data_IF_340662206734
#
_entry.id   IF_340662206734
#
_cell.length_a   1.000
_cell.length_b   1.000
_cell.length_c   1.000
_cell.angle_alpha   90.00
_cell.angle_beta   90.00
_cell.angle_gamma   90.00
#
_symmetry.space_group_name_H-M   'P 1'
#
loop_
_entity.id
_entity.type
_entity.pdbx_description
1 polymer ?
#
# COMPACT_ATOMS: atom_id res chain seq x y z
N UNK A 1 4.36 -4.88 35.43
CA UNK A 1 5.25 -4.76 34.27
C UNK A 1 4.64 -3.42 33.29
N UNK A 2 5.29 -2.51 33.44
CA UNK A 2 4.87 -1.35 32.21
C UNK A 2 5.74 -2.02 31.21
N UNK A 3 5.38 -2.56 29.95
CA UNK A 3 6.00 -2.89 28.88
C UNK A 3 5.60 -1.53 28.40
N UNK A 4 7.34 -0.85 28.26
CA UNK A 4 7.16 0.29 26.88
C UNK A 4 6.77 -0.19 26.16
N UNK A 5 5.87 0.28 25.31
CA UNK A 5 4.98 -0.32 24.17
C UNK A 5 6.30 0.11 22.66
N UNK A 6 6.80 -0.77 22.38
CA UNK A 6 7.92 -0.31 21.17
C UNK A 6 7.37 0.29 19.84
N UNK A 7 8.17 1.60 19.65
CA UNK A 7 7.23 2.37 18.33
C UNK A 7 8.18 1.64 17.79
N UNK A 8 7.75 0.88 16.58
CA UNK A 8 8.19 0.52 15.18
C UNK A 8 7.89 1.18 13.96
N UNK A 9 7.77 2.89 14.07
CA UNK A 9 7.62 3.00 12.92
C UNK A 9 8.79 3.04 11.89
N UNK A 10 8.81 3.83 11.29
CA UNK A 10 9.47 3.30 10.28
C UNK A 10 9.59 4.35 8.97
N UNK A 11 10.99 4.83 8.56
CA UNK A 11 10.68 5.67 7.20
C UNK A 11 11.67 5.01 6.34
N UNK A 12 11.50 4.99 4.64
CA UNK A 12 12.66 4.50 4.33
C UNK A 12 12.45 5.63 2.77
N UNK A 13 13.57 5.84 2.61
CA UNK A 13 13.98 7.03 1.46
C UNK A 13 14.50 6.00 0.52
N UNK A 14 14.53 5.13 0.11
CA UNK A 14 15.33 3.90 -0.60
C UNK A 14 16.77 4.23 -1.53
N UNK A 15 17.40 5.32 -0.30
CA UNK A 15 18.62 5.37 -0.73
C UNK A 15 19.61 3.73 -0.27
N UNK A 16 18.95 3.15 0.09
CA UNK A 16 19.95 2.48 0.21
C UNK A 16 20.23 1.23 -1.26
N UNK A 17 21.01 0.53 -1.75
CA UNK A 17 21.07 -0.51 -2.96
C UNK A 17 20.51 -2.04 -2.33
N UNK A 18 20.22 -1.89 -0.83
CA UNK A 18 19.56 -3.17 -0.28
C UNK A 18 18.33 -2.87 0.16
N UNK A 19 17.44 -3.39 0.32
CA UNK A 19 15.48 -3.20 0.91
C UNK A 19 16.34 -3.59 2.18
N UNK A 20 15.44 -2.72 3.36
CA UNK A 20 15.55 -2.56 4.62
C UNK A 20 14.95 -4.22 5.43
N UNK A 21 15.77 -4.72 6.47
CA UNK A 21 14.86 -6.10 6.81
C UNK A 21 13.61 -5.92 7.09
N UNK A 22 12.86 -4.68 7.54
CA UNK A 22 11.59 -4.80 7.72
C UNK A 22 10.88 -5.36 6.09
N UNK A 23 11.27 -5.03 4.98
CA UNK A 23 10.44 -5.51 3.98
C UNK A 23 10.60 -6.66 3.91
N UNK A 24 9.66 -7.51 3.21
CA UNK A 24 8.81 -8.94 2.87
C UNK A 24 8.61 -9.28 1.35
N UNK A 25 9.31 -10.24 1.00
CA UNK A 25 8.13 -10.46 -0.65
C UNK A 25 7.59 -11.88 -0.41
N UNK A 26 6.82 -12.03 -1.05
CA UNK A 26 6.08 -13.71 -1.00
C UNK A 26 7.04 -14.31 -1.93
N UNK A 27 7.18 -15.32 -1.17
CA UNK A 27 7.60 -16.70 -1.50
C UNK A 27 8.79 -16.37 -2.03
N UNK A 28 9.49 -15.75 -2.57
CA UNK A 28 10.80 -15.42 -3.34
C UNK A 28 11.57 -14.04 -3.02
N UNK A 29 13.19 -14.39 -2.77
CA UNK A 29 13.87 -12.83 -2.35
C UNK A 29 13.32 -11.69 -3.53
N UNK A 30 13.62 -10.71 -2.84
CA UNK A 30 14.02 -9.73 -3.97
C UNK A 30 14.70 -9.78 -4.92
N UNK A 31 14.60 -9.40 -6.12
CA UNK A 31 15.48 -9.48 -7.29
C UNK A 31 15.35 -8.84 -8.65
N UNK A 32 16.16 -9.02 -9.25
CA UNK A 32 16.28 -7.63 -10.55
C UNK A 32 14.94 -8.06 -11.57
N UNK A 33 14.35 -9.58 -11.16
CA UNK A 33 13.27 -9.49 -12.25
C UNK A 33 12.15 -8.56 -11.37
N UNK A 34 11.91 -8.27 -10.17
CA UNK A 34 10.76 -7.57 -9.60
C UNK A 34 11.40 -6.26 -9.51
N UNK A 35 12.20 -6.04 -9.76
CA UNK A 35 12.46 -4.38 -9.52
C UNK A 35 14.55 -3.77 -8.92
N UNK A 36 14.35 -2.89 -8.50
CA UNK A 36 15.51 -1.86 -7.81
C UNK A 36 15.85 -1.45 -6.80
N UNK A 37 16.21 -1.35 -6.21
CA UNK A 37 16.34 0.18 -4.78
C UNK A 37 17.82 0.62 -4.44
N UNK A 38 17.49 1.64 -4.18
CA UNK A 38 18.82 2.65 -4.46
C UNK A 38 18.60 4.17 -5.04
N UNK A 39 19.23 5.28 -4.72
CA UNK A 39 19.15 6.30 -5.58
C UNK A 39 17.97 6.90 -5.21
N UNK A 40 17.35 7.00 -3.81
CA UNK A 40 16.41 7.50 -3.30
C UNK A 40 15.07 6.78 -3.73
N UNK A 41 14.92 5.72 -4.88
CA UNK A 41 13.87 5.32 -4.86
C UNK A 41 13.82 3.83 -4.68
N UNK A 42 12.58 3.08 -4.65
CA UNK A 42 12.35 1.71 -5.29
C UNK A 42 12.36 1.77 -6.61
N UNK A 43 12.55 1.23 -7.65
CA UNK A 43 11.51 0.54 -8.80
C UNK A 43 11.24 -0.72 -8.65
N UNK A 44 9.66 -0.89 -9.37
CA UNK A 44 9.07 -2.07 -9.27
C UNK A 44 8.84 -1.76 -10.54
N UNK A 45 8.61 -3.42 -11.03
CA UNK A 45 8.68 -4.35 -12.78
C UNK A 45 7.25 -5.08 -12.99
N UNK A 46 6.29 -4.49 -13.35
CA UNK A 46 4.76 -4.81 -13.04
C UNK A 46 4.87 -6.30 -13.47
N UNK A 47 4.39 -6.92 -12.61
CA UNK A 47 4.12 -8.61 -12.97
C UNK A 47 2.40 -8.92 -12.80
N UNK A 48 2.77 -9.98 -12.10
CA UNK A 48 0.84 -10.99 -12.24
C UNK A 48 0.28 -10.10 -11.19
N UNK A 49 -0.39 -10.04 -10.85
CA UNK A 49 -1.82 -9.42 -9.61
C UNK A 49 -1.14 -9.76 -8.25
N UNK A 50 -1.76 -9.01 -7.39
CA UNK A 50 -1.77 -9.44 -5.94
C UNK A 50 -2.92 -10.48 -5.48
N UNK A 51 -3.27 -11.35 -6.64
CA UNK A 51 -3.49 -12.88 -6.38
C UNK A 51 -2.93 -13.86 -6.76
N UNK A 52 -1.62 -13.36 -7.69
CA UNK A 52 -0.71 -14.19 -8.11
C UNK A 52 0.15 -14.64 -6.76
N UNK A 53 0.29 -16.42 -6.50
CA UNK A 53 1.66 -16.87 -5.46
C UNK A 53 3.00 -16.80 -6.01
N UNK A 54 2.94 -16.64 -6.85
CA UNK A 54 4.67 -16.60 -7.13
C UNK A 54 5.14 -15.09 -8.22
N UNK A 55 4.44 -15.01 -9.25
CA UNK A 55 5.26 -13.83 -10.34
C UNK A 55 4.17 -12.81 -9.80
N UNK A 56 4.37 -11.91 -8.77
CA UNK A 56 4.05 -10.16 -8.68
C UNK A 56 5.32 -10.06 -8.15
N UNK A 57 5.21 -8.39 -8.13
CA UNK A 57 5.97 -7.47 -7.59
C UNK A 57 5.34 -6.65 -6.39
N UNK A 58 5.48 -6.96 -5.13
CA UNK A 58 4.97 -7.14 -3.99
C UNK A 58 6.65 -6.77 -2.78
N UNK A 59 6.29 -5.99 -2.19
CA UNK A 59 7.02 -6.20 -1.22
C UNK A 59 6.40 -5.20 0.00
N UNK A 60 6.30 -6.19 1.25
CA UNK A 60 5.75 -5.32 2.43
C UNK A 60 6.21 -5.66 3.69
N UNK A 61 5.67 -4.81 4.53
CA UNK A 61 6.12 -4.86 6.10
C UNK A 61 4.94 -5.26 6.70
N UNK A 62 4.85 -5.85 7.99
CA UNK A 62 3.66 -6.47 8.96
C UNK A 62 3.34 -4.89 9.74
N UNK A 63 1.90 -5.54 9.51
CA UNK A 63 1.31 -4.32 10.74
C UNK A 63 1.51 -4.73 12.04
N UNK A 64 2.02 -4.10 13.01
CA UNK A 64 2.92 -4.51 14.16
C UNK A 64 2.05 -3.74 15.09
N UNK A 65 1.23 -2.66 14.94
CA UNK A 65 -0.14 -1.69 15.40
C UNK A 65 -1.52 -1.70 15.18
N UNK A 66 -2.27 -1.96 16.33
CA UNK A 66 -3.91 -1.53 15.68
C UNK A 66 -3.96 -0.42 15.06
N UNK A 67 -3.67 1.17 15.70
CA UNK A 67 -3.33 2.30 15.07
C UNK A 67 -2.43 2.72 14.18
N UNK A 68 -2.24 2.66 12.94
CA UNK A 68 -1.50 3.07 12.53
C UNK A 68 -1.52 3.94 10.82
N UNK A 69 -1.06 4.89 10.11
CA UNK A 69 -0.57 5.59 9.42
C UNK A 69 0.58 4.84 8.46
N UNK A 70 0.54 4.64 7.40
CA UNK A 70 1.50 4.41 6.27
C UNK A 70 1.19 5.30 4.94
N UNK A 71 2.08 5.73 4.60
CA UNK A 71 1.98 6.85 3.18
C UNK A 71 3.27 6.21 2.39
N UNK A 72 3.09 6.63 1.21
CA UNK A 72 3.96 6.74 -0.22
C UNK A 72 4.31 7.41 -1.06
N UNK A 73 5.32 7.81 -1.72
CA UNK A 73 4.72 9.20 -2.98
C UNK A 73 5.14 8.30 -3.82
N UNK A 74 4.39 8.17 -5.00
CA UNK A 74 4.21 7.09 -6.02
C UNK A 74 4.04 8.09 -7.56
N UNK A 75 5.40 7.63 -8.32
CA UNK A 75 5.36 7.93 -9.58
C UNK A 75 5.07 6.68 -10.91
N UNK A 76 4.22 6.72 -11.63
CA UNK A 76 3.62 5.76 -12.11
C UNK A 76 2.89 6.66 -13.37
N UNK A 77 3.36 5.87 -14.54
CA UNK A 77 2.47 6.07 -16.37
C UNK A 77 1.88 4.61 -16.71
N UNK A 78 0.70 4.74 -16.33
CA UNK A 78 -0.20 3.68 -17.05
C UNK A 78 -0.68 3.89 -18.13
N UNK A 79 -0.38 3.03 -19.53
CA UNK A 79 -1.23 3.53 -20.54
C UNK A 79 -2.53 2.45 -20.69
N UNK A 80 -2.44 1.49 -19.89
CA UNK A 80 -3.68 0.62 -19.79
C UNK A 80 -4.38 0.28 -18.73
N UNK A 81 -5.74 -0.11 -18.39
CA UNK A 81 -6.12 -0.42 -17.21
C UNK A 81 -5.43 -1.67 -16.22
N UNK A 82 -5.10 -2.78 -17.19
CA UNK A 82 -4.15 -3.94 -16.85
C UNK A 82 -3.04 -3.44 -16.19
N UNK A 83 -2.39 -2.33 -16.42
CA UNK A 83 -1.51 -1.55 -15.13
C UNK A 83 -1.81 -1.06 -14.12
N UNK A 84 -0.96 -1.46 -12.63
CA UNK A 84 -1.94 -0.85 -11.84
C UNK A 84 -0.27 -0.75 -10.91
N UNK A 85 0.11 0.49 -10.01
CA UNK A 85 1.26 0.46 -8.79
C UNK A 85 0.68 1.09 -8.00
N UNK A 86 0.60 1.24 -6.41
CA UNK A 86 0.12 1.92 -5.47
C UNK A 86 1.00 1.13 -4.35
N UNK A 87 -0.37 1.33 -2.82
CA UNK A 87 0.05 0.59 -1.74
C UNK A 87 -1.36 0.25 -1.24
N UNK A 88 -0.90 -1.12 -0.84
CA UNK A 88 -1.98 -2.67 -0.47
C UNK A 88 -1.65 -2.70 0.72
N UNK A 89 -2.44 -3.37 0.86
CA UNK A 89 -3.05 -3.89 2.57
C UNK A 89 -3.05 -5.37 2.53
N UNK A 90 -2.44 -6.51 3.17
CA UNK A 90 -2.11 -7.87 2.21
C UNK A 90 -2.04 -8.92 3.24
N UNK A 91 -3.07 -9.71 3.20
CA UNK A 91 -2.49 -11.38 4.07
C UNK A 91 -2.32 -12.20 3.07
N UNK A 92 -2.93 -12.63 1.87
CA UNK A 92 -2.74 -13.34 1.23
C UNK A 92 -3.36 -12.94 -0.64
N UNK A 93 -2.97 -14.02 -1.23
CA UNK A 93 -3.40 -13.69 -2.41
C UNK A 93 -5.41 -13.84 -2.27
N UNK A 94 -5.48 -14.02 -1.38
CA UNK A 94 -7.31 -13.92 -1.44
C UNK A 94 -8.37 -12.72 -0.79
N UNK A 95 -7.14 -11.97 -0.17
CA UNK A 95 -7.74 -10.96 0.98
C UNK A 95 -6.49 -10.06 0.79
N UNK A 96 -7.04 -9.11 0.39
CA UNK A 96 -5.89 -8.04 0.20
C UNK A 96 -7.07 -6.70 -0.32
N UNK A 97 -6.68 -5.53 0.06
CA UNK A 97 -7.03 -4.57 -0.41
C UNK A 97 -5.87 -3.45 -0.90
N UNK A 98 -6.11 -2.95 -2.31
CA UNK A 98 -5.08 -2.10 -2.97
C UNK A 98 -5.70 -0.85 -3.30
N UNK A 99 -5.10 0.62 -3.02
CA UNK A 99 -5.28 1.88 -3.65
C UNK A 99 -4.12 1.96 -4.40
N UNK A 100 -4.49 2.31 -5.90
CA UNK A 100 -3.43 2.09 -7.32
C UNK A 100 -3.57 3.26 -8.12
N UNK A 101 -3.05 3.63 -8.90
CA UNK A 101 -2.77 4.41 -9.87
C UNK A 101 -3.22 3.31 -11.40
N UNK A 102 -3.86 4.02 -12.40
CA UNK A 102 -4.33 3.01 -13.49
C UNK A 102 -4.70 4.08 -14.59
N UNK A 103 -5.23 3.43 -15.75
CA UNK A 103 -5.70 3.73 -16.84
C UNK A 103 -7.18 3.98 -16.96
N UNK A 104 -7.95 4.60 -17.37
CA UNK A 104 -9.46 4.31 -18.44
C UNK A 104 -9.32 5.47 -19.32
N UNK A 105 -9.56 5.16 -20.23
CA UNK A 105 -10.28 5.38 -21.43
C UNK A 105 -10.91 6.37 -21.59
N UNK A 106 -11.69 6.84 -20.35
CA UNK A 106 -12.74 7.91 -20.47
C UNK A 106 -11.95 9.62 -19.78
N UNK A 107 -11.08 8.95 -18.37
CA UNK A 107 -9.75 10.19 -18.05
C UNK A 107 -8.56 10.23 -18.15
N UNK A 108 -7.99 9.08 -18.84
CA UNK A 108 -6.54 8.61 -18.47
C UNK A 108 -6.08 8.28 -17.30
N UNK A 109 -4.83 8.73 -16.86
CA UNK A 109 -4.63 8.35 -15.82
C UNK A 109 -5.50 8.60 -14.17
N UNK A 110 -6.15 7.38 -13.87
CA UNK A 110 -7.05 8.07 -12.52
C UNK A 110 -6.29 6.85 -11.27
N UNK A 111 -6.79 7.07 -9.90
CA UNK A 111 -6.45 6.31 -8.77
C UNK A 111 -8.36 5.73 -8.56
N UNK A 112 -7.68 4.66 -8.15
CA UNK A 112 -8.78 3.21 -8.09
C UNK A 112 -8.51 2.11 -6.35
N UNK A 113 -9.44 2.02 -6.05
CA UNK A 113 -9.62 1.20 -4.81
C UNK A 113 -10.01 -0.58 -5.51
N UNK A 114 -9.38 -1.42 -5.11
CA UNK A 114 -9.78 -2.24 -4.92
C UNK A 114 -9.95 -3.76 -3.66
N UNK A 115 -10.57 -4.27 -3.83
CA UNK A 115 -10.26 -5.56 -2.72
C UNK A 115 -10.73 -6.86 -3.19
N UNK A 116 -9.43 -7.79 -2.37
CA UNK A 116 -10.38 -9.44 -2.87
C UNK A 116 -10.32 -9.91 -1.57
N UNK A 117 -11.39 -10.09 -0.96
CA UNK A 117 -12.65 -10.69 -0.31
C UNK A 117 -12.56 -12.33 -0.36
N UNK A 118 -11.84 -13.14 0.19
CA UNK A 118 -12.45 -14.75 -0.41
C UNK A 118 -12.32 -14.89 -1.57
N UNK A 119 -11.28 -14.57 -2.54
CA UNK A 119 -11.11 -14.59 -3.98
C UNK A 119 -11.99 -13.89 -4.74
N UNK A 120 -12.75 -12.89 -4.00
CA UNK A 120 -14.13 -12.14 -5.02
C UNK A 120 -12.99 -11.06 -4.32
N UNK A 121 -12.80 -10.42 -6.22
CA UNK A 121 -12.85 -9.19 -6.41
C UNK A 121 -13.99 -7.83 -6.98
N UNK A 122 -13.47 -6.70 -6.01
CA UNK A 122 -14.38 -5.98 -5.98
C UNK A 122 -13.79 -4.32 -6.28
N UNK A 123 -14.01 -3.94 -7.52
CA UNK A 123 -13.70 -2.08 -7.78
C UNK A 123 -14.83 -1.30 -6.90
N UNK A 124 -14.44 -0.46 -6.38
CA UNK A 124 -15.06 0.22 -5.26
C UNK A 124 -15.03 1.74 -5.94
N UNK A 125 -14.54 2.59 -6.69
CA UNK A 125 -14.74 3.47 -7.14
C UNK A 125 -15.62 3.26 -9.10
N UNK A 126 -14.75 2.50 -9.81
CA UNK A 126 -15.61 2.10 -10.94
C UNK A 126 -15.80 3.49 -11.61
N UNK A 127 -16.74 3.72 -12.20
CA UNK A 127 -17.29 5.08 -13.51
C UNK A 127 -16.78 6.36 -12.37
N UNK A 128 -16.69 6.51 -10.88
CA UNK A 128 -15.90 7.29 -10.36
C UNK A 128 -14.83 7.42 -9.96
N UNK A 129 -14.15 6.70 -10.90
CA UNK A 129 -12.55 6.74 -10.49
C UNK A 129 -11.74 8.15 -10.65
N UNK A 130 -10.58 8.25 -9.62
CA UNK A 130 -10.33 10.08 -9.42
C UNK A 130 -9.81 10.09 -10.48
N UNK A 131 -9.52 11.66 -11.65
CA UNK A 131 -8.75 11.58 -12.65
C UNK A 131 -7.56 12.16 -11.65
N UNK A 132 -6.31 11.92 -12.07
CA UNK A 132 -4.90 12.13 -11.95
C UNK A 132 -5.36 13.70 -12.81
N UNK A 133 -5.03 14.86 -12.10
CA UNK A 133 -4.64 16.20 -13.15
C UNK A 133 -3.91 15.90 -14.01
N UNK A 134 -3.66 16.61 -15.33
CA UNK A 134 -2.78 16.14 -16.53
C UNK A 134 -1.52 17.18 -15.85
N UNK A 135 -0.55 16.28 -15.95
CA UNK A 135 1.05 16.95 -15.85
C UNK A 135 1.22 17.10 -14.49
N UNK A 136 0.60 16.12 -13.21
CA UNK A 136 1.16 15.89 -11.91
C UNK A 136 1.69 14.52 -12.15
N UNK A 137 3.03 14.15 -11.61
CA UNK A 137 3.75 13.20 -11.77
C UNK A 137 3.79 12.28 -10.26
N UNK A 138 3.52 12.68 -9.55
CA UNK A 138 4.03 12.26 -8.67
C UNK A 138 1.94 12.34 -7.41
N UNK A 139 2.14 10.83 -6.99
CA UNK A 139 0.43 10.99 -6.37
C UNK A 139 1.35 10.66 -4.67
N UNK A 140 0.97 11.10 -3.88
CA UNK A 140 0.66 10.11 -2.71
C UNK A 140 -0.59 9.27 -2.20
N UNK A 141 0.16 7.96 -2.05
CA UNK A 141 -1.01 7.31 -1.33
C UNK A 141 -1.27 6.86 0.72
N UNK A 142 -1.99 7.06 1.25
CA UNK A 142 -1.94 7.06 2.72
C UNK A 142 -3.14 5.96 2.91
N UNK A 143 -2.72 5.11 4.13
CA UNK A 143 -3.60 3.95 4.45
C UNK A 143 -3.81 5.05 5.87
N UNK A 144 -4.74 4.68 6.68
CA UNK A 144 -5.16 4.87 7.60
C UNK A 144 -6.27 3.71 8.49
N UNK A 145 -5.17 2.62 9.80
CA UNK A 145 -5.56 1.77 9.88
C UNK A 145 -5.80 2.14 11.41
N UNK A 146 -7.06 1.70 11.74
CA UNK A 146 -7.88 2.55 13.35
C UNK A 146 -8.76 1.30 13.70
N UNK A 147 -8.00 0.53 14.19
CA UNK A 147 -8.59 -0.81 15.09
C UNK A 147 -9.11 -2.14 14.02
N UNK A 148 -10.51 -1.57 14.08
CA UNK A 148 -11.38 -2.26 13.02
C UNK A 148 -11.61 -1.47 11.88
N UNK A 149 -11.09 -0.84 11.55
CA UNK A 149 -11.36 -0.67 10.25
C UNK A 149 -10.08 0.00 9.64
N UNK A 150 -10.09 0.56 8.49
CA UNK A 150 -9.20 1.36 7.21
C UNK A 150 -9.71 2.04 6.57
N UNK A 151 -8.84 2.80 6.12
CA UNK A 151 -9.29 3.94 4.44
C UNK A 151 -7.91 4.30 4.22
N UNK A 152 -8.03 4.86 2.92
CA UNK A 152 -7.35 5.13 1.97
C UNK A 152 -7.28 6.88 1.52
N UNK A 153 -6.49 7.68 1.85
CA UNK A 153 -6.18 9.09 1.10
C UNK A 153 -5.38 8.76 -0.03
N UNK A 154 -5.63 10.22 -0.52
CA UNK A 154 -4.44 10.00 -1.62
C UNK A 154 -4.06 11.93 -1.84
N UNK A 155 -3.13 12.25 -2.22
CA UNK A 155 -2.46 13.86 -2.31
C UNK A 155 -2.09 13.48 -3.88
N UNK A 156 -2.02 14.97 -4.34
CA UNK A 156 -1.16 15.26 -5.44
C UNK A 156 -0.08 16.28 -5.47
N UNK A 157 0.16 16.79 -3.74
CA UNK A 157 0.98 18.10 -3.46
C UNK A 157 1.96 17.46 -2.59
N UNK A 158 1.66 16.16 -1.56
CA UNK A 158 2.34 15.57 -0.18
C UNK A 158 1.87 16.17 0.63
N UNK A 159 0.68 17.30 0.66
CA UNK A 159 0.54 17.93 2.10
C UNK A 159 -1.04 18.12 2.27
N UNK A 160 -1.71 17.84 1.49
CA UNK A 160 -3.08 18.58 1.75
C UNK A 160 -3.70 16.67 1.02
N UNK A 161 -4.03 15.90 2.10
CA UNK A 161 -4.51 14.49 1.82
C UNK A 161 -6.16 14.50 1.96
N UNK A 162 -6.65 13.85 0.87
CA UNK A 162 -8.00 13.89 0.46
C UNK A 162 -8.10 12.27 0.78
N UNK A 163 -9.83 11.63 1.98
CA UNK A 163 -10.05 10.71 1.67
C UNK A 163 -11.36 10.37 0.67
N UNK A 164 -10.47 9.09 0.33
CA UNK A 164 -11.66 8.22 -0.92
C UNK A 164 -12.15 7.75 0.30
N UNK A 165 -13.83 7.53 -0.76
CA UNK A 165 -14.87 7.28 0.42
C UNK A 165 -15.28 5.68 0.07
N UNK A 166 -14.13 5.01 0.75
CA UNK A 166 -13.99 3.75 0.73
C UNK A 166 -13.21 3.26 2.05
N UNK A 167 -14.88 2.61 3.33
CA UNK A 167 -14.09 2.23 4.35
C UNK A 167 -14.05 0.70 4.56
N UNK A 168 -12.90 -0.09 4.65
CA UNK A 168 -12.83 -1.18 4.65
C UNK A 168 -12.95 -1.63 5.93
N UNK A 169 -13.05 -3.47 5.84
CA UNK A 169 -13.28 -4.02 7.54
C UNK A 169 -11.45 -4.54 7.27
N UNK A 170 -11.22 -4.19 8.56
CA UNK A 170 -9.68 -4.57 9.17
C UNK A 170 -9.38 -6.25 9.36
N UNK A 171 -10.41 -7.16 9.84
CA UNK A 171 -10.72 -8.35 10.39
C UNK A 171 -11.26 -8.96 9.08
N UNK A 172 -10.92 -9.12 7.98
CA UNK A 172 -10.55 -9.41 6.52
C UNK A 172 -9.39 -9.98 6.40
N UNK A 173 -7.88 -8.86 6.94
CA UNK A 173 -7.12 -9.38 6.80
C UNK A 173 -6.20 -9.93 8.50
N UNK A 174 -7.27 -10.87 9.12
CA UNK A 174 -7.05 -11.20 10.52
C UNK A 174 -6.90 -13.00 10.09
N UNK A 175 -6.17 -13.35 10.71
CA UNK A 175 -5.44 -15.06 10.48
C UNK A 175 -7.14 -15.55 11.24
N UNK A 176 -7.88 -14.91 12.07
CA UNK A 176 -9.44 -15.67 12.39
C UNK A 176 -9.98 -15.21 10.85
N UNK A 177 -10.02 -14.40 10.39
CA UNK A 177 -10.88 -14.45 9.16
C UNK A 177 -10.68 -15.44 8.49
N UNK A 178 -9.23 -15.62 7.98
CA UNK A 178 -9.21 -15.76 6.57
C UNK A 178 -8.88 -17.93 7.30
N UNK A 179 -8.41 -17.79 8.29
CA UNK A 179 -9.41 -19.43 8.72
C UNK A 179 -10.41 -19.85 8.46
N UNK A 180 -11.30 -19.11 8.62
CA UNK A 180 -12.95 -19.42 8.39
C UNK A 180 -13.05 -19.88 6.85
N UNK A 181 -12.26 -19.68 5.92
CA UNK A 181 -12.64 -19.81 4.04
C UNK A 181 -11.67 -20.43 3.35
N UNK A 182 -10.36 -20.44 4.20
CA UNK A 182 -9.10 -21.38 3.42
C UNK A 182 -8.01 -22.18 4.46
N UNK A 183 -8.07 -22.02 5.58
CA UNK A 183 -7.39 -22.38 6.14
C UNK A 183 -6.31 -21.75 6.41
N UNK A 184 -5.70 -21.75 8.01
CA UNK A 184 -5.11 -20.40 8.59
C UNK A 184 -3.41 -20.61 8.13
N UNK A 185 -2.93 -19.30 7.89
CA UNK A 185 -1.30 -19.54 7.92
C UNK A 185 -0.33 -18.51 8.75
N UNK A 186 -1.50 -17.84 9.80
CA UNK A 186 -0.65 -17.56 11.41
C UNK A 186 0.27 -16.62 10.71
N UNK A 187 0.01 -15.29 9.34
CA UNK A 187 1.04 -14.54 8.52
C UNK A 187 0.78 -13.55 8.82
N UNK A 188 -0.47 -12.93 9.41
CA UNK A 188 -0.89 -11.86 9.83
C UNK A 188 -1.04 -10.64 8.33
N UNK A 189 -1.77 -9.45 9.07
CA UNK A 189 -1.41 -8.24 7.94
C UNK A 189 -0.10 -7.57 7.71
N UNK A 190 -0.04 -7.01 6.44
CA UNK A 190 1.14 -6.51 5.61
C UNK A 190 0.67 -5.17 5.13
N UNK A 191 1.20 -4.41 5.18
CA UNK A 191 1.01 -2.91 4.18
C UNK A 191 2.39 -2.85 3.41
N UNK A 192 2.04 -2.76 2.22
CA UNK A 192 3.18 -2.53 1.23
C UNK A 192 2.77 -2.11 -0.38
N UNK A 193 3.94 -2.05 -1.20
CA UNK A 193 3.63 -1.76 -2.36
C UNK A 193 4.13 -2.34 -3.55
N UNK A 194 3.09 -2.71 -4.05
CA UNK A 194 2.80 -3.53 -5.62
C UNK A 194 2.72 -2.88 -6.58
N UNK A 195 3.57 -3.47 -7.50
CA UNK A 195 3.05 -3.28 -9.24
C UNK A 195 2.95 -4.32 -10.49
N UNK A 196 1.83 -4.09 -10.75
CA UNK A 196 0.79 -5.19 -11.49
C UNK A 196 0.94 -4.69 -13.37
N UNK A 197 1.45 -5.92 -14.37
CA UNK A 197 1.24 -5.39 -15.43
C UNK A 197 0.53 -7.22 -15.90
N UNK A 198 -0.46 -6.90 -16.34
CA UNK A 198 -0.75 -8.39 -16.98
C UNK A 198 -0.61 -7.82 -18.69
N UNK A 199 -0.17 -6.78 -19.20
CA UNK A 199 -0.24 -6.43 -20.57
C UNK A 199 1.00 -7.31 -20.75
N UNK A 200 1.98 -7.41 -19.67
CA UNK A 200 3.20 -8.03 -19.64
C UNK A 200 4.22 -7.42 -20.76
N UNK A 201 4.26 -5.83 -20.51
CA UNK A 201 5.19 -5.09 -21.36
C UNK A 201 6.25 -4.72 -20.01
N UNK A 202 5.83 -5.32 -18.63
CA UNK A 202 6.80 -4.66 -17.32
C UNK A 202 6.79 -3.31 -17.12
N UNK A 203 6.11 -2.79 -17.25
CA UNK A 203 5.68 -1.05 -16.79
C UNK A 203 6.04 -0.84 -15.41
N UNK A 204 7.25 -0.16 -15.30
CA UNK A 204 7.56 0.46 -14.07
C UNK A 204 7.04 1.36 -13.09
N UNK A 205 7.09 1.27 -11.83
CA UNK A 205 6.66 2.02 -10.92
C UNK A 205 7.77 2.43 -9.94
N UNK A 206 7.40 3.73 -9.90
CA UNK A 206 8.45 4.01 -8.80
C UNK A 206 8.13 4.78 -7.33
N UNK A 207 8.65 4.10 -6.31
CA UNK A 207 8.09 4.62 -5.32
C UNK A 207 9.35 5.09 -4.13
N UNK A 208 8.68 6.29 -3.63
CA UNK A 208 9.91 7.08 -3.20
C UNK A 208 9.35 7.64 -1.42
N UNK A 209 9.91 8.01 -0.27
CA UNK A 209 9.61 7.96 1.19
C UNK A 209 8.14 7.24 1.51
N UNK A 210 8.56 5.74 1.27
CA UNK A 210 7.44 5.58 2.35
C UNK A 210 7.91 5.55 3.64
N UNK A 211 6.80 5.76 4.24
CA UNK A 211 6.62 6.25 6.19
C UNK A 211 5.46 5.72 6.49
N UNK A 212 5.60 4.45 7.31
CA UNK A 212 5.04 3.63 8.54
C UNK A 212 5.22 4.31 10.05
N UNK A 213 3.87 4.53 10.57
CA UNK A 213 4.06 5.48 11.82
C UNK A 213 2.98 4.99 12.45
N UNK A 214 3.37 4.15 13.33
CA UNK A 214 2.83 3.89 14.82
C UNK A 214 1.87 5.00 15.77
N UNK A 215 0.68 4.91 15.67
CA UNK A 215 0.06 5.96 16.93
C UNK A 215 -0.55 5.40 18.24
N UNK A 216 -0.29 5.97 19.19
CA UNK A 216 -0.54 5.47 20.21
C UNK A 216 -2.49 5.30 20.36
N UNK A 217 -2.95 4.54 21.42
CA UNK A 217 -4.31 4.11 21.36
C UNK A 217 -5.09 5.62 22.41
N UNK A 218 -4.33 6.32 23.27
CA UNK A 218 -4.96 7.42 23.17
C UNK A 218 -5.20 8.29 22.37
N UNK A 219 -4.09 8.54 21.27
CA UNK A 219 -4.18 9.76 19.95
C UNK A 219 -5.16 9.36 19.01
N UNK A 220 -5.30 7.88 19.14
CA UNK A 220 -6.61 7.38 18.07
C UNK A 220 -7.85 7.77 18.67
N UNK A 221 -8.25 7.67 20.47
CA UNK A 221 -9.74 7.59 20.40
C UNK A 221 -10.13 8.99 20.12
N UNK A 222 -9.29 10.11 20.35
CA UNK A 222 -9.94 11.74 20.17
C UNK A 222 -9.61 12.08 18.46
N UNK A 223 -8.93 11.35 17.79
CA UNK A 223 -9.34 11.80 16.31
C UNK A 223 -8.47 13.35 16.41
N UNK A 224 -7.39 13.56 17.01
CA UNK A 224 -7.15 14.84 17.11
C UNK A 224 -5.18 15.08 15.97
N UNK A 225 -4.99 13.52 16.22
CA UNK A 225 -3.63 13.36 15.29
C UNK A 225 -3.75 13.74 13.72
N UNK A 226 -3.06 15.37 13.06
CA UNK A 226 -2.79 15.67 11.75
C UNK A 226 -1.59 14.72 11.33
N UNK A 227 -1.74 14.16 10.73
CA UNK A 227 -0.57 13.54 10.04
C UNK A 227 0.25 15.46 9.06
N UNK A 228 1.56 15.23 9.67
CA UNK A 228 2.51 16.85 8.93
C UNK A 228 3.20 15.71 8.20
N UNK A 229 3.31 15.77 6.83
CA UNK A 229 4.46 15.02 6.14
C UNK A 229 5.98 15.98 6.23
N UNK A 230 6.82 15.37 6.75
CA UNK A 230 8.40 15.42 7.16
C UNK A 230 8.29 16.29 8.52
N UNK A 231 7.37 16.33 9.75
CA UNK A 231 8.06 16.20 11.07
C UNK A 231 8.96 15.25 11.54
N UNK A 232 9.98 14.84 11.45
CA UNK A 232 10.99 14.18 12.53
C UNK A 232 10.79 14.50 13.76
N UNK A 233 10.18 13.72 14.40
CA UNK A 233 10.30 13.78 15.76
C UNK A 233 11.22 13.62 16.72
N UNK A 234 11.82 15.19 16.93
CA UNK A 234 13.30 15.22 17.88
C UNK A 234 13.03 14.54 18.68
N UNK A 235 13.53 13.49 19.19
CA UNK A 235 13.80 12.85 20.68
C UNK A 235 13.79 13.88 21.88
#
# INVERSE_FOLDING_TARGET
FTESASDNSQQDDFTSPALDPNWNTLRVPFTAKMGTTGDGKLTLIGQGSLANTHDLSLIARRWQAFYFDAAVKVKFEPFSYQQMAGLTNYYNDRHWSFVFLTWNEINGKVIEVGENNRGKYTSYLKDNAIKVPDGVEYVWFRTKVRKQTYSYEYSFDGVSFTEIPVQLDAAVLSDDYVLQSYGGFFTGAFVGLAAVDYAGYGTQAEFYQFEYQELGDALAADGSYSWEAGETRNK
#
